data_IF_134756732172
#
_entry.id   IF_134756732172
#
_cell.length_a   1.000
_cell.length_b   1.000
_cell.length_c   1.000
_cell.angle_alpha   90.00
_cell.angle_beta   90.00
_cell.angle_gamma   90.00
#
_symmetry.space_group_name_H-M   'P 1'
#
loop_
_entity.id
_entity.type
_entity.pdbx_description
1 polymer ?
#
# COMPACT_ATOMS: atom_id res chain seq x y z
N UNK A 1 -21.55 -15.37 -15.01
CA UNK A 1 -20.75 -14.74 -16.37
C UNK A 1 -19.19 -14.83 -15.48
N UNK A 2 -18.43 -15.83 -16.91
CA UNK A 2 -17.29 -15.56 -16.80
C UNK A 2 -16.41 -14.47 -16.80
N UNK A 3 -15.08 -14.15 -16.06
CA UNK A 3 -14.34 -12.54 -16.60
C UNK A 3 -13.71 -13.20 -17.41
N UNK A 4 -13.88 -12.61 -18.85
CA UNK A 4 -12.70 -12.68 -19.74
C UNK A 4 -11.62 -11.99 -19.12
N UNK A 5 -10.33 -12.36 -19.94
CA UNK A 5 -9.12 -11.57 -19.61
C UNK A 5 -9.00 -10.39 -20.78
N UNK A 6 -9.61 -9.44 -20.92
CA UNK A 6 -9.59 -8.59 -22.14
C UNK A 6 -7.88 -7.61 -21.50
N UNK A 7 -7.34 -8.08 -22.36
CA UNK A 7 -6.31 -7.29 -22.31
C UNK A 7 -6.33 -6.36 -23.54
N UNK A 8 -6.86 -5.22 -22.98
CA UNK A 8 -6.76 -3.91 -23.94
C UNK A 8 -5.60 -3.10 -23.82
N UNK A 9 -5.09 -3.39 -24.91
CA UNK A 9 -4.23 -2.48 -26.04
C UNK A 9 -3.50 -1.45 -25.83
N UNK A 10 -3.21 -1.29 -24.61
CA UNK A 10 -2.11 -0.23 -24.57
C UNK A 10 -0.70 -0.85 -25.30
N UNK A 11 -0.79 -0.10 -26.55
CA UNK A 11 0.60 -0.18 -27.23
C UNK A 11 1.50 0.70 -26.29
N UNK A 12 2.69 -0.02 -25.54
CA UNK A 12 3.54 0.43 -25.16
C UNK A 12 4.84 1.16 -26.16
N UNK A 13 4.13 2.46 -25.88
CA UNK A 13 4.66 3.02 -27.11
C UNK A 13 6.21 4.12 -26.03
N UNK A 14 7.17 3.43 -26.84
CA UNK A 14 8.74 3.55 -26.17
C UNK A 14 8.99 5.29 -27.06
N UNK A 15 9.26 5.69 -26.28
CA UNK A 15 10.07 7.34 -27.46
C UNK A 15 11.30 7.06 -26.68
N UNK A 16 12.05 7.42 -28.22
CA UNK A 16 13.24 7.54 -28.05
C UNK A 16 13.93 8.80 -28.26
N UNK A 17 15.10 9.06 -27.68
CA UNK A 17 15.81 10.10 -27.47
C UNK A 17 16.95 10.28 -26.58
N UNK A 18 17.94 11.19 -26.31
CA UNK A 18 18.97 11.52 -25.73
C UNK A 18 19.02 12.04 -24.67
N UNK A 19 18.39 11.48 -23.64
CA UNK A 19 19.16 11.64 -22.11
C UNK A 19 19.60 11.31 -21.08
N UNK A 20 19.70 12.12 -19.88
CA UNK A 20 20.77 12.16 -19.09
C UNK A 20 20.29 11.47 -18.21
N UNK A 21 20.87 10.35 -17.46
CA UNK A 21 20.56 9.56 -16.03
C UNK A 21 21.02 11.02 -14.55
N UNK A 22 20.19 10.80 -14.09
CA UNK A 22 20.27 12.14 -12.89
C UNK A 22 21.43 11.46 -12.39
N UNK A 23 21.61 10.12 -12.06
CA UNK A 23 21.97 9.38 -11.01
C UNK A 23 23.75 8.97 -11.86
N UNK A 24 23.83 8.13 -12.42
CA UNK A 24 25.17 7.46 -13.30
C UNK A 24 25.52 8.44 -14.79
N UNK A 25 24.66 9.61 -14.52
CA UNK A 25 25.36 10.45 -16.33
C UNK A 25 25.10 9.49 -17.60
N UNK A 26 25.03 8.44 -17.09
CA UNK A 26 24.03 7.42 -18.48
C UNK A 26 23.24 7.99 -19.80
N UNK A 27 23.87 7.28 -20.66
CA UNK A 27 22.59 8.30 -22.20
C UNK A 27 21.80 7.26 -22.27
N UNK A 28 20.41 7.50 -21.85
CA UNK A 28 19.20 6.96 -21.64
C UNK A 28 18.60 7.30 -23.52
N UNK A 29 18.35 6.36 -24.31
CA UNK A 29 17.78 5.96 -25.94
C UNK A 29 16.71 5.76 -26.09
N UNK A 30 16.26 5.08 -24.98
CA UNK A 30 14.44 4.89 -25.01
C UNK A 30 14.04 5.31 -23.80
N UNK A 31 12.65 5.25 -23.40
CA UNK A 31 11.45 5.58 -22.17
C UNK A 31 10.64 5.29 -22.67
N UNK A 32 9.81 4.20 -21.67
CA UNK A 32 8.25 3.67 -21.64
C UNK A 32 6.99 4.61 -21.48
N UNK A 33 8.01 6.19 -21.38
CA UNK A 33 7.02 7.20 -20.60
C UNK A 33 7.50 8.57 -21.62
N UNK A 34 6.87 9.55 -22.36
CA UNK A 34 7.43 10.91 -22.22
C UNK A 34 7.62 11.43 -21.63
N UNK A 35 8.84 12.21 -21.65
CA UNK A 35 9.94 12.69 -20.45
C UNK A 35 9.51 14.18 -20.60
N UNK A 36 9.00 14.65 -19.46
CA UNK A 36 8.71 16.35 -18.72
C UNK A 36 10.34 16.81 -19.41
N UNK A 37 9.59 18.12 -20.25
CA UNK A 37 11.44 18.86 -20.46
C UNK A 37 11.79 19.58 -19.16
N UNK A 38 10.86 20.09 -18.34
CA UNK A 38 11.31 20.61 -16.83
C UNK A 38 11.66 19.59 -15.98
N UNK A 39 11.99 18.31 -16.28
CA UNK A 39 12.12 16.83 -15.09
C UNK A 39 13.04 16.30 -15.76
N UNK A 40 13.68 17.23 -16.94
CA UNK A 40 14.65 15.76 -17.45
C UNK A 40 15.70 15.32 -16.36
N UNK A 41 16.41 16.67 -15.24
CA UNK A 41 17.36 16.29 -14.48
C UNK A 41 17.37 15.71 -13.41
N UNK A 42 15.77 14.89 -13.48
CA UNK A 42 15.65 14.06 -12.61
C UNK A 42 15.07 12.44 -13.28
N UNK A 43 15.46 12.16 -14.29
CA UNK A 43 15.36 11.08 -15.19
C UNK A 43 16.34 10.08 -14.61
N UNK A 44 15.42 9.09 -14.63
CA UNK A 44 16.77 7.81 -14.12
C UNK A 44 16.52 6.56 -15.09
N UNK A 45 17.71 6.06 -15.33
CA UNK A 45 18.30 4.98 -15.98
C UNK A 45 17.21 3.65 -15.69
N UNK A 46 16.97 2.73 -16.31
CA UNK A 46 16.15 1.53 -15.91
C UNK A 46 17.20 1.06 -14.59
N UNK A 47 18.29 0.79 -14.52
CA UNK A 47 18.96 0.41 -13.36
C UNK A 47 18.70 0.82 -12.27
N UNK A 48 19.39 1.90 -12.25
CA UNK A 48 19.22 3.44 -11.08
C UNK A 48 17.17 3.27 -10.59
N UNK A 49 16.77 3.34 -11.63
CA UNK A 49 15.55 3.33 -11.08
C UNK A 49 15.00 1.74 -10.67
N UNK A 50 15.54 0.86 -11.51
CA UNK A 50 15.33 -0.17 -10.46
C UNK A 50 16.10 -0.59 -8.62
N UNK A 51 17.51 -0.14 -8.75
CA UNK A 51 18.14 0.10 -7.15
C UNK A 51 17.35 0.69 -6.71
N UNK A 52 16.64 2.10 -7.19
CA UNK A 52 15.74 3.01 -6.24
C UNK A 52 14.08 2.47 -5.69
N UNK A 53 14.26 1.45 -6.35
CA UNK A 53 12.71 0.42 -6.02
C UNK A 53 13.15 -0.82 -4.75
N UNK A 54 14.54 -1.48 -4.96
CA UNK A 54 15.11 -2.03 -4.07
C UNK A 54 15.79 -1.74 -3.13
N UNK A 55 16.45 -0.43 -2.99
CA UNK A 55 17.03 0.31 -1.79
C UNK A 55 15.37 1.25 -1.03
N UNK A 56 14.53 0.86 -1.47
CA UNK A 56 13.49 1.53 -0.95
C UNK A 56 12.77 0.22 0.35
N UNK A 57 12.85 0.41 1.49
CA UNK A 57 12.37 -0.47 2.49
C UNK A 57 10.86 -0.77 2.24
N UNK A 58 11.16 -2.28 1.95
CA UNK A 58 9.80 -2.70 1.21
C UNK A 58 8.73 -2.55 2.53
N UNK A 59 7.32 -2.67 1.86
CA UNK A 59 6.36 -1.94 2.72
C UNK A 59 5.59 -3.67 3.19
N UNK A 60 6.43 -4.32 3.29
CA UNK A 60 6.66 -5.96 4.00
C UNK A 60 6.77 -5.73 5.88
N UNK A 61 7.57 -4.32 6.14
CA UNK A 61 7.70 -4.10 7.49
C UNK A 61 6.51 -2.89 7.63
N UNK A 62 5.50 -2.94 7.48
CA UNK A 62 4.58 -2.78 8.64
C UNK A 62 5.34 -3.57 10.09
N UNK A 63 6.17 -2.26 10.81
CA UNK A 63 6.55 -3.11 12.13
C UNK A 63 5.62 -3.35 13.28
N UNK A 64 6.06 -3.88 14.24
CA UNK A 64 5.62 -4.56 15.06
C UNK A 64 4.37 -3.46 15.95
N UNK A 65 3.03 -3.73 14.92
CA UNK A 65 1.82 -3.29 15.59
C UNK A 65 1.67 -2.88 16.71
N UNK A 66 1.99 -1.86 17.27
CA UNK A 66 1.61 -1.54 18.78
C UNK A 66 0.31 -1.77 19.88
N UNK A 67 0.29 -2.73 19.98
CA UNK A 67 -0.92 -3.44 21.04
C UNK A 67 -0.89 -1.98 22.61
N UNK A 68 -1.77 -1.59 22.44
CA UNK A 68 -2.51 -0.50 23.26
C UNK A 68 -3.18 -1.67 24.90
N UNK A 69 -2.53 -1.66 26.13
CA UNK A 69 -3.23 -1.72 27.16
C UNK A 69 -3.90 -0.74 28.09
N UNK A 70 -5.00 -1.25 28.18
CA UNK A 70 -6.45 -0.30 28.86
C UNK A 70 -7.75 -0.94 29.21
N UNK A 71 -8.17 -0.11 29.93
CA UNK A 71 -9.50 -1.20 30.71
C UNK A 71 -10.42 -0.18 29.93
N UNK A 72 -11.15 -0.91 29.01
CA UNK A 72 -12.17 -0.02 27.96
C UNK A 72 -13.48 -1.11 28.18
N UNK A 73 -14.50 -0.53 27.77
CA UNK A 73 -15.86 -1.19 27.72
C UNK A 73 -16.62 -1.30 26.33
N UNK A 74 -16.88 -2.62 25.98
CA UNK A 74 -17.29 -2.73 24.72
C UNK A 74 -19.19 -2.42 24.87
N UNK A 75 -19.55 -1.44 23.64
CA UNK A 75 -20.65 -1.44 23.39
C UNK A 75 -21.56 -2.08 23.52
N UNK A 76 -21.77 -2.77 22.72
CA UNK A 76 -22.27 -4.20 22.42
C UNK A 76 -22.70 -5.30 23.54
N UNK A 77 -21.43 -5.21 23.97
CA UNK A 77 -21.60 -7.18 25.50
C UNK A 77 -21.57 -6.49 26.60
N UNK A 78 -20.98 -5.50 27.11
CA UNK A 78 -20.19 -4.50 27.80
C UNK A 78 -19.17 -5.31 28.80
N UNK A 79 -18.62 -6.23 28.19
CA UNK A 79 -17.31 -7.24 28.69
C UNK A 79 -15.65 -6.14 28.75
N UNK A 80 -15.25 -6.23 29.35
CA UNK A 80 -13.59 -5.25 29.59
C UNK A 80 -12.52 -5.93 28.31
N UNK A 81 -12.41 -4.79 27.53
CA UNK A 81 -11.54 -4.77 26.87
C UNK A 81 -9.85 -4.19 27.25
N UNK A 82 -8.81 -5.22 27.31
CA UNK A 82 -7.57 -5.05 28.03
C UNK A 82 -7.01 -4.67 26.76
N UNK A 83 -6.55 -5.12 26.00
CA UNK A 83 -5.52 -5.01 24.66
C UNK A 83 -6.32 -4.58 23.49
N UNK A 84 -5.69 -3.37 22.65
CA UNK A 84 -5.98 -3.24 21.02
C UNK A 84 -5.50 -2.83 20.53
N UNK A 85 -5.51 -2.84 19.16
CA UNK A 85 -4.32 -2.74 17.96
C UNK A 85 -4.61 -1.15 17.67
N UNK A 86 -5.04 -0.02 18.47
CA UNK A 86 -5.26 1.07 18.15
C UNK A 86 -5.30 1.74 19.57
N UNK A 87 -5.40 2.88 19.66
CA UNK A 87 -5.67 3.82 21.25
C UNK A 87 -6.43 4.40 20.48
N UNK A 88 -7.90 4.03 21.35
CA UNK A 88 -9.30 4.23 21.39
C UNK A 88 -9.41 6.56 21.58
N UNK A 89 -10.05 7.01 20.97
CA UNK A 89 -10.48 8.36 21.47
C UNK A 89 -11.32 8.61 22.47
N UNK A 90 -11.09 9.09 23.21
CA UNK A 90 -12.43 9.67 24.24
C UNK A 90 -13.56 9.90 23.65
N UNK A 91 -14.06 10.62 22.56
CA UNK A 91 -15.36 10.70 21.68
C UNK A 91 -15.64 9.25 21.37
N UNK A 92 -15.09 8.45 20.76
CA UNK A 92 -15.50 6.91 20.48
C UNK A 92 -15.85 5.84 21.81
N UNK A 93 -15.61 5.90 23.13
CA UNK A 93 -15.52 4.90 24.11
C UNK A 93 -16.88 4.27 23.84
N UNK A 94 -18.02 5.07 23.78
CA UNK A 94 -19.14 5.01 23.51
C UNK A 94 -19.41 3.29 22.66
N UNK A 95 -18.89 3.69 21.35
CA UNK A 95 -18.82 2.96 20.02
C UNK A 95 -17.71 1.56 20.30
N UNK A 96 -17.05 1.62 21.01
CA UNK A 96 -15.88 0.71 21.52
C UNK A 96 -16.66 -1.13 21.31
N UNK A 97 -16.17 -1.66 20.31
CA UNK A 97 -16.50 -3.01 20.01
C UNK A 97 -15.52 -3.78 20.21
N UNK A 98 -15.41 -4.69 20.98
CA UNK A 98 -14.75 -6.43 21.80
C UNK A 98 -14.69 -6.72 20.35
N UNK A 99 -13.47 -7.42 20.11
CA UNK A 99 -12.44 -8.25 19.26
C UNK A 99 -13.72 -8.79 18.31
N UNK A 100 -14.55 -9.68 18.69
CA UNK A 100 -15.71 -10.53 18.76
C UNK A 100 -16.73 -9.81 18.19
N UNK A 101 -17.39 -8.78 18.51
CA UNK A 101 -18.80 -7.74 18.56
C UNK A 101 -17.99 -7.07 16.96
N UNK A 102 -16.46 -6.76 16.80
CA UNK A 102 -16.12 -5.88 15.50
C UNK A 102 -16.14 -6.90 14.39
N UNK A 103 -15.12 -8.18 14.51
CA UNK A 103 -15.43 -9.49 13.70
C UNK A 103 -16.88 -9.72 13.01
N UNK A 104 -17.85 -10.01 14.02
CA UNK A 104 -19.41 -10.24 13.76
C UNK A 104 -19.98 -8.78 12.83
N UNK A 105 -19.32 -7.73 12.88
CA UNK A 105 -19.97 -6.67 12.31
C UNK A 105 -19.29 -6.35 11.13
N UNK A 106 -18.43 -7.11 10.90
CA UNK A 106 -17.54 -6.91 9.34
C UNK A 106 -18.59 -7.41 8.18
N UNK A 107 -18.81 -7.07 6.95
CA UNK A 107 -19.50 -7.82 6.16
C UNK A 107 -18.28 -9.15 5.68
N UNK A 108 -18.61 -9.88 5.04
CA UNK A 108 -18.01 -11.59 4.79
C UNK A 108 -17.64 -10.84 3.07
N UNK A 109 -17.29 -9.95 3.00
CA UNK A 109 -16.42 -9.65 1.14
C UNK A 109 -14.33 -10.09 1.64
N UNK A 110 -14.60 -11.42 1.97
CA UNK A 110 -13.66 -12.17 2.57
C UNK A 110 -13.68 -13.83 2.22
N UNK A 111 -14.71 -14.95 1.96
CA UNK A 111 -14.59 -15.97 1.54
C UNK A 111 -13.37 -16.58 1.08
N UNK A 112 -12.75 -17.65 1.98
CA UNK A 112 -11.44 -18.09 2.44
C UNK A 112 -11.78 -19.10 1.31
N UNK A 113 -9.96 -19.62 1.21
CA UNK A 113 -9.46 -20.62 0.84
C UNK A 113 -8.74 -21.43 1.86
N UNK A 114 -9.12 -22.03 3.12
CA UNK A 114 -8.65 -23.05 3.58
C UNK A 114 -9.04 -24.50 3.27
N UNK A 115 -8.50 -25.45 2.59
CA UNK A 115 -9.04 -26.91 2.70
C UNK A 115 -7.81 -27.16 1.84
#
# INVERSE_FOLDING_TARGET
MAYTNQQDGYERKMYKGNWKCAKCGTTISELPFQPDPDKTDRLYCRDCHRQNRDDRPRRDNFGPRPMFQGDWQCSKCGTKINELPFEPHDDQLDTLLCRDCYRASRPAFGGGRGR
#
